data_IF_707256655403
#
_entry.id   IF_707256655403
#
_cell.length_a   1.000
_cell.length_b   1.000
_cell.length_c   1.000
_cell.angle_alpha   90.00
_cell.angle_beta   90.00
_cell.angle_gamma   90.00
#
_symmetry.space_group_name_H-M   'P 1'
#
loop_
_entity.id
_entity.type
_entity.pdbx_description
1 polymer ?
#
# COMPACT_ATOMS: atom_id res chain seq x y z
N UNK A 1 -15.04 -19.49 10.07
CA UNK A 1 -14.05 -19.25 9.04
C UNK A 1 -14.51 -18.02 8.47
N UNK A 2 -14.20 -17.33 8.36
CA UNK A 2 -14.33 -15.71 6.98
C UNK A 2 -13.04 -15.88 6.42
N UNK A 3 -12.94 -17.15 5.84
CA UNK A 3 -11.99 -16.81 4.53
C UNK A 3 -12.59 -16.21 2.89
N UNK A 4 -12.10 -14.82 2.56
CA UNK A 4 -12.88 -14.48 1.72
C UNK A 4 -12.71 -15.21 0.23
N UNK A 5 -12.15 -16.24 0.61
CA UNK A 5 -12.28 -17.40 -0.64
C UNK A 5 -13.29 -18.33 -0.48
N UNK A 6 -13.74 -18.88 -1.02
CA UNK A 6 -14.53 -20.07 -0.50
C UNK A 6 -14.14 -21.42 -0.66
N UNK A 7 -14.41 -22.77 0.26
CA UNK A 7 -13.73 -23.96 -0.23
C UNK A 7 -13.49 -24.43 -1.43
N UNK A 8 -14.02 -23.90 -2.63
CA UNK A 8 -13.49 -24.39 -3.76
C UNK A 8 -12.18 -23.28 -4.10
N UNK A 9 -12.05 -22.15 -3.93
CA UNK A 9 -11.21 -21.16 -4.27
C UNK A 9 -10.06 -21.67 -3.28
N UNK A 10 -10.07 -22.18 -2.32
CA UNK A 10 -9.05 -22.43 -1.70
C UNK A 10 -7.89 -23.83 -2.03
N UNK A 11 -8.98 -24.58 -2.82
CA UNK A 11 -8.74 -25.97 -3.33
C UNK A 11 -7.31 -25.84 -4.97
N UNK A 12 -7.98 -24.61 -5.04
CA UNK A 12 -7.41 -23.66 -6.25
C UNK A 12 -5.93 -23.09 -6.05
N UNK A 13 -5.45 -22.81 -5.07
CA UNK A 13 -4.36 -22.48 -4.93
C UNK A 13 -3.38 -23.46 -3.98
N UNK A 14 -1.75 -22.64 -4.44
CA UNK A 14 -0.80 -23.21 -3.85
C UNK A 14 0.15 -22.53 -3.32
N UNK A 15 0.98 -23.10 -2.36
CA UNK A 15 1.95 -22.01 -1.09
C UNK A 15 2.71 -21.33 -1.99
N UNK A 16 3.19 -20.31 -2.57
CA UNK A 16 4.22 -19.44 -3.16
C UNK A 16 5.72 -20.49 -3.20
N UNK A 17 5.76 -20.85 -2.42
CA UNK A 17 6.70 -22.01 -2.03
C UNK A 17 6.94 -23.31 -3.19
N UNK A 18 6.25 -23.82 -3.13
CA UNK A 18 5.58 -24.60 -4.10
C UNK A 18 5.02 -24.39 -5.81
N UNK A 19 4.24 -23.22 -5.88
CA UNK A 19 4.02 -22.81 -7.32
C UNK A 19 4.91 -21.44 -8.05
N UNK A 20 5.37 -21.11 -7.07
CA UNK A 20 6.89 -20.22 -8.04
C UNK A 20 7.87 -20.94 -8.02
N UNK A 21 8.53 -20.59 -9.43
CA UNK A 21 10.00 -20.67 -9.05
C UNK A 21 10.65 -20.09 -8.11
N UNK A 22 12.07 -20.72 -7.67
CA UNK A 22 12.61 -20.10 -6.60
C UNK A 22 13.84 -18.76 -7.04
N UNK A 23 13.58 -17.95 -7.32
CA UNK A 23 13.81 -16.49 -8.04
C UNK A 23 13.86 -15.48 -6.69
N UNK A 24 14.36 -14.50 -7.49
CA UNK A 24 14.77 -13.31 -6.31
C UNK A 24 13.22 -12.65 -6.33
N UNK A 25 12.67 -12.40 -7.21
CA UNK A 25 11.17 -11.97 -7.60
C UNK A 25 10.48 -13.30 -7.76
N UNK A 26 9.24 -13.18 -7.66
CA UNK A 26 8.42 -13.75 -7.86
C UNK A 26 7.68 -13.44 -9.06
N UNK A 27 7.64 -14.23 -10.29
CA UNK A 27 7.13 -14.70 -11.41
C UNK A 27 5.29 -15.10 -11.53
N UNK A 28 4.66 -14.44 -10.59
CA UNK A 28 3.64 -15.26 -10.34
C UNK A 28 2.77 -14.31 -9.45
N UNK A 29 2.01 -13.52 -9.51
CA UNK A 29 1.11 -13.27 -8.60
C UNK A 29 0.39 -14.11 -7.73
N UNK A 30 0.70 -14.17 -6.28
CA UNK A 30 0.53 -15.22 -4.98
C UNK A 30 -0.11 -13.95 -4.49
N UNK A 31 -1.47 -14.99 -4.03
CA UNK A 31 -2.26 -14.10 -3.67
C UNK A 31 -2.73 -14.18 -2.04
N UNK A 32 -2.83 -12.86 -1.86
CA UNK A 32 -2.64 -12.63 0.34
C UNK A 32 -3.99 -13.14 0.73
N UNK A 33 -4.58 -13.71 -0.17
CA UNK A 33 -5.69 -14.54 0.61
C UNK A 33 -7.49 -13.38 0.30
N UNK A 34 -7.02 -12.85 0.29
CA UNK A 34 -8.77 -11.59 -0.05
C UNK A 34 -9.42 -12.10 -2.18
N UNK A 35 -8.62 -12.77 -2.83
CA UNK A 35 -8.46 -13.32 -4.22
C UNK A 35 -7.72 -13.97 -4.35
N UNK A 36 -8.17 -15.09 -5.84
CA UNK A 36 -8.01 -15.83 -6.31
C UNK A 36 -6.71 -15.54 -6.86
N UNK A 37 -5.39 -16.23 -7.14
CA UNK A 37 -4.36 -15.34 -7.64
C UNK A 37 -4.68 -16.36 -9.63
N UNK A 38 -4.34 -15.11 -10.29
CA UNK A 38 -4.43 -15.89 -11.83
C UNK A 38 -3.54 -17.39 -11.66
N UNK A 39 -3.41 -18.29 -12.82
CA UNK A 39 -2.01 -18.97 -13.48
C UNK A 39 -1.34 -17.89 -13.93
N UNK A 40 -0.13 -18.39 -14.02
CA UNK A 40 1.15 -17.74 -14.16
C UNK A 40 0.71 -17.35 -15.79
N UNK A 41 0.77 -15.96 -16.32
CA UNK A 41 0.77 -15.78 -17.41
C UNK A 41 2.09 -16.06 -18.44
N UNK A 42 1.84 -16.00 -19.77
CA UNK A 42 2.65 -16.60 -20.79
C UNK A 42 3.99 -15.67 -20.41
N UNK A 43 3.87 -14.33 -20.61
CA UNK A 43 4.62 -13.41 -20.21
C UNK A 43 5.36 -13.42 -18.85
N UNK A 44 4.78 -13.92 -18.18
CA UNK A 44 5.54 -14.37 -16.76
C UNK A 44 6.58 -15.68 -17.09
N UNK A 45 6.02 -16.68 -17.06
CA UNK A 45 6.32 -17.68 -18.08
C UNK A 45 7.55 -16.85 -18.65
N UNK A 46 7.71 -16.20 -19.51
CA UNK A 46 8.94 -15.45 -20.34
C UNK A 46 10.12 -15.15 -19.37
N UNK A 47 9.27 -14.47 -18.19
CA UNK A 47 10.33 -13.69 -17.41
C UNK A 47 11.06 -14.92 -16.86
N UNK A 48 10.35 -15.67 -16.20
CA UNK A 48 10.89 -16.76 -15.35
C UNK A 48 11.90 -17.40 -15.83
N UNK A 49 11.42 -18.24 -17.18
CA UNK A 49 12.76 -18.68 -18.12
C UNK A 49 13.52 -17.69 -18.27
N UNK A 50 14.06 -16.40 -18.54
CA UNK A 50 15.00 -15.69 -18.71
C UNK A 50 16.21 -15.41 -17.83
N UNK A 51 14.86 -15.33 -16.16
CA UNK A 51 15.80 -15.57 -15.36
C UNK A 51 16.40 -16.30 -14.92
N UNK A 52 16.37 -17.75 -15.08
CA UNK A 52 16.75 -18.72 -15.21
C UNK A 52 17.61 -18.80 -16.00
N UNK A 53 18.26 -18.74 -17.53
CA UNK A 53 19.06 -18.16 -18.28
C UNK A 53 20.28 -17.75 -17.89
N UNK A 54 19.98 -16.57 -17.85
CA UNK A 54 20.76 -15.66 -16.86
C UNK A 54 21.63 -15.86 -15.23
N UNK A 55 20.95 -16.72 -15.04
CA UNK A 55 21.34 -17.51 -13.71
C UNK A 55 22.21 -18.56 -13.85
N UNK A 56 21.68 -19.27 -14.97
CA UNK A 56 22.90 -20.57 -15.72
C UNK A 56 24.21 -20.10 -16.28
N UNK A 57 24.20 -18.60 -17.05
CA UNK A 57 25.35 -18.20 -17.66
C UNK A 57 25.95 -17.59 -16.71
N UNK A 58 25.40 -16.78 -15.53
CA UNK A 58 25.81 -15.67 -14.60
C UNK A 58 26.43 -16.65 -13.56
N UNK A 59 25.71 -17.57 -13.00
CA UNK A 59 26.57 -18.71 -11.97
C UNK A 59 27.85 -19.17 -12.30
N UNK A 60 27.62 -20.30 -13.69
CA UNK A 60 28.50 -20.91 -14.14
C UNK A 60 29.92 -19.70 -14.23
N UNK A 61 30.21 -18.63 -14.67
CA UNK A 61 31.25 -17.67 -13.92
C UNK A 61 31.90 -17.29 -13.12
N UNK A 62 30.61 -16.92 -12.20
CA UNK A 62 30.91 -16.80 -11.24
C UNK A 62 31.63 -18.25 -9.99
N UNK A 63 31.48 -19.35 -10.62
CA UNK A 63 31.41 -20.72 -9.55
C UNK A 63 30.61 -20.59 -8.74
N UNK A 64 29.04 -20.47 -9.06
CA UNK A 64 27.74 -20.49 -8.35
C UNK A 64 26.58 -21.61 -9.15
N UNK A 65 26.56 -22.37 -8.04
CA UNK A 65 25.30 -23.00 -8.13
C UNK A 65 23.97 -21.47 -8.61
N UNK A 66 23.08 -22.45 -9.37
CA UNK A 66 21.42 -21.44 -9.96
C UNK A 66 21.37 -20.68 -8.50
N UNK A 67 21.09 -22.02 -7.93
CA UNK A 67 20.35 -21.53 -6.54
C UNK A 67 21.21 -20.28 -5.54
N UNK A 68 22.36 -20.45 -5.50
CA UNK A 68 23.47 -19.33 -4.79
C UNK A 68 23.28 -18.29 -5.51
N UNK A 69 23.48 -18.04 -7.04
CA UNK A 69 23.06 -17.41 -7.77
C UNK A 69 22.32 -16.38 -7.23
N UNK A 70 20.64 -17.23 -7.37
CA UNK A 70 20.16 -16.09 -6.92
C UNK A 70 19.85 -15.32 -5.64
N UNK A 71 20.63 -16.13 -4.76
CA UNK A 71 20.62 -15.51 -3.49
C UNK A 71 21.15 -14.49 -3.57
N UNK A 72 22.27 -13.50 -4.72
CA UNK A 72 23.24 -12.66 -4.42
C UNK A 72 22.49 -11.63 -5.23
N UNK A 73 22.86 -10.48 -4.97
CA UNK A 73 22.89 -8.98 -5.66
C UNK A 73 22.49 -9.00 -6.94
N UNK A 74 23.59 -10.06 -7.72
CA UNK A 74 23.52 -10.22 -8.96
C UNK A 74 22.27 -11.59 -9.51
N UNK A 75 21.41 -11.92 -8.64
CA UNK A 75 20.86 -12.93 -8.94
C UNK A 75 19.64 -11.85 -9.22
N UNK A 76 19.45 -10.84 -8.07
CA UNK A 76 18.12 -9.61 -8.42
C UNK A 76 18.19 -8.65 -9.30
N UNK A 77 19.77 -8.50 -9.76
CA UNK A 77 19.80 -7.69 -11.15
C UNK A 77 19.62 -8.24 -11.90
N UNK A 78 19.39 -10.32 -12.11
CA UNK A 78 19.44 -10.57 -13.05
C UNK A 78 17.40 -10.92 -13.33
N UNK A 79 17.10 -10.47 -12.24
CA UNK A 79 15.56 -10.94 -12.21
C UNK A 79 14.68 -9.30 -13.13
N UNK A 80 15.39 -8.30 -12.51
CA UNK A 80 14.58 -6.92 -12.58
C UNK A 80 15.68 -6.72 -14.50
N UNK A 81 16.71 -7.19 -14.87
CA UNK A 81 17.16 -7.52 -16.19
C UNK A 81 16.49 -8.26 -17.18
N UNK A 82 15.80 -9.48 -17.00
CA UNK A 82 14.68 -10.19 -17.66
C UNK A 82 13.06 -9.32 -17.35
N UNK A 83 12.75 -8.74 -16.56
CA UNK A 83 12.10 -8.23 -16.93
C UNK A 83 11.53 -6.75 -18.04
N UNK A 84 12.75 -6.37 -17.84
CA UNK A 84 13.21 -5.15 -18.62
C UNK A 84 13.28 -5.80 -20.44
N UNK A 85 13.90 -7.10 -20.61
CA UNK A 85 13.62 -7.50 -21.64
C UNK A 85 12.50 -7.74 -22.64
N UNK A 86 11.45 -8.31 -21.17
CA UNK A 86 10.23 -9.26 -21.43
C UNK A 86 9.85 -8.20 -21.42
N UNK A 87 9.12 -7.18 -20.74
CA UNK A 87 8.62 -6.21 -20.35
C UNK A 87 9.08 -4.90 -21.50
N UNK A 88 9.95 -4.62 -21.86
CA UNK A 88 10.61 -3.10 -22.17
C UNK A 88 11.39 -3.00 -22.09
N UNK A 89 12.28 -2.13 -22.00
CA UNK A 89 14.09 -2.27 -21.84
C UNK A 89 14.12 -1.09 -20.82
N UNK A 90 13.14 -0.37 -20.24
CA UNK A 90 13.27 0.57 -19.12
C UNK A 90 11.98 0.51 -18.01
N UNK A 91 11.66 -0.26 -17.40
CA UNK A 91 10.72 -0.22 -16.68
C UNK A 91 11.33 -0.20 -15.28
N UNK A 92 12.77 -1.13 -14.89
CA UNK A 92 13.79 -1.31 -13.84
C UNK A 92 14.91 -0.15 -14.47
N UNK A 93 15.35 0.36 -13.22
CA UNK A 93 17.24 1.05 -13.86
C UNK A 93 17.81 -0.15 -12.94
N UNK A 94 18.42 -0.88 -14.50
CA UNK A 94 19.25 -2.09 -13.86
C UNK A 94 20.65 -2.33 -14.58
N UNK A 95 21.35 -2.41 -14.88
CA UNK A 95 22.40 -2.55 -15.81
C UNK A 95 22.92 -4.20 -16.39
N UNK A 96 23.13 -4.63 -17.55
CA UNK A 96 23.77 -6.00 -17.59
C UNK A 96 25.31 -6.32 -17.12
N UNK A 97 25.57 -5.28 -16.40
CA UNK A 97 26.87 -5.55 -15.97
C UNK A 97 26.44 -5.88 -14.67
N UNK A 98 25.85 -5.80 -13.93
CA UNK A 98 25.06 -5.80 -12.20
C UNK A 98 24.35 -7.05 -12.08
N UNK A 99 24.23 -7.64 -13.49
CA UNK A 99 23.99 -8.90 -13.19
C UNK A 99 24.99 -9.53 -13.22
N UNK A 100 26.17 -9.36 -13.07
CA UNK A 100 27.39 -10.48 -13.76
C UNK A 100 28.43 -10.00 -12.89
N UNK A 101 28.41 -8.61 -12.28
CA UNK A 101 29.76 -8.16 -11.41
C UNK A 101 29.06 -7.89 -10.19
N UNK A 102 29.90 -9.01 -9.48
CA UNK A 102 29.22 -8.95 -7.36
C UNK A 102 29.86 -7.29 -7.02
N UNK A 103 30.44 -6.86 -7.42
CA UNK A 103 31.30 -5.54 -7.02
C UNK A 103 30.35 -4.49 -7.56
N UNK A 104 29.74 -4.25 -8.91
CA UNK A 104 28.92 -3.75 -8.95
C UNK A 104 27.52 -3.91 -8.17
N UNK A 105 27.05 -4.75 -8.04
CA UNK A 105 25.91 -4.61 -7.28
C UNK A 105 26.02 -4.46 -5.28
N UNK A 106 27.46 -4.46 -5.04
CA UNK A 106 27.51 -4.09 -3.65
C UNK A 106 28.08 -3.05 -3.51
N UNK A 107 28.83 -1.82 -4.81
CA UNK A 107 28.75 -1.07 -5.16
C UNK A 107 27.12 0.24 -4.51
N UNK A 108 26.34 -0.79 -5.67
CA UNK A 108 25.03 0.19 -5.90
C UNK A 108 24.92 -0.07 -4.58
N UNK A 109 24.19 -1.18 -3.53
CA UNK A 109 23.59 -1.59 -2.21
C UNK A 109 24.40 -0.11 -1.30
N UNK A 110 25.88 -0.07 -1.39
CA UNK A 110 26.58 0.73 -0.60
C UNK A 110 25.87 2.40 -1.05
N UNK A 111 25.90 2.50 -1.99
CA UNK A 111 25.61 3.88 -2.63
C UNK A 111 24.09 4.14 -1.99
N UNK A 112 23.44 3.36 -1.60
CA UNK A 112 21.78 3.33 -1.19
C UNK A 112 21.80 2.81 0.34
N UNK A 113 22.52 2.38 0.88
CA UNK A 113 22.39 2.00 2.22
C UNK A 113 22.10 3.40 3.21
N UNK A 114 21.97 4.36 2.97
CA UNK A 114 21.88 5.72 3.37
C UNK A 114 21.17 6.38 3.08
N UNK A 115 19.88 5.69 2.47
CA UNK A 115 18.89 6.33 2.26
C UNK A 115 17.90 7.14 3.03
N UNK A 116 17.24 7.90 3.00
CA UNK A 116 15.85 7.70 3.75
C UNK A 116 14.71 7.49 3.58
N UNK A 117 13.75 6.50 4.38
CA UNK A 117 12.89 5.76 4.18
C UNK A 117 11.93 6.72 4.81
N UNK A 118 10.52 7.16 4.45
CA UNK A 118 9.49 7.33 5.22
C UNK A 118 8.41 6.16 4.73
N UNK A 119 8.35 5.65 6.02
CA UNK A 119 6.73 4.80 5.60
C UNK A 119 5.78 5.74 5.95
N UNK A 120 4.87 6.30 5.23
CA UNK A 120 3.60 7.05 5.14
C UNK A 120 2.80 6.50 5.69
N UNK A 121 2.34 5.30 5.78
CA UNK A 121 1.58 4.44 5.97
C UNK A 121 1.36 2.94 7.14
N UNK A 122 1.42 3.35 8.44
CA UNK A 122 1.42 2.44 8.70
C UNK A 122 0.18 2.37 10.01
N UNK A 123 -0.03 1.12 10.58
CA UNK A 123 -0.92 0.86 11.57
C UNK A 123 -0.45 -0.06 12.29
N UNK A 124 -1.33 0.03 13.59
CA UNK A 124 -1.43 -1.47 14.66
C UNK A 124 -2.77 -1.42 15.21
N UNK A 125 -2.69 -1.82 16.37
CA UNK A 125 -4.47 -2.01 16.84
C UNK A 125 -4.10 -2.28 18.26
N UNK A 126 -5.43 -1.66 18.85
CA UNK A 126 -5.02 -1.57 20.35
C UNK A 126 -5.17 -2.40 21.22
N UNK A 127 -4.78 -2.45 22.35
CA UNK A 127 -4.48 -3.84 23.22
C UNK A 127 -5.96 -4.22 23.52
N UNK A 128 -6.90 -3.88 23.88
CA UNK A 128 -8.38 -4.52 23.88
C UNK A 128 -8.77 -4.95 22.58
N UNK A 129 -8.64 -4.80 21.22
CA UNK A 129 -8.83 -5.05 20.00
C UNK A 129 -9.10 -6.53 20.22
N UNK A 130 -10.42 -6.99 19.96
CA UNK A 130 -10.74 -8.38 19.90
C UNK A 130 -11.00 -9.30 18.82
N UNK A 131 -11.01 -8.35 17.52
CA UNK A 131 -12.22 -8.63 16.44
C UNK A 131 -10.88 -9.77 15.98
N UNK A 132 -10.92 -10.92 15.78
CA UNK A 132 -10.09 -12.30 15.34
C UNK A 132 -10.06 -12.56 13.51
N UNK A 133 -10.79 -11.35 12.66
CA UNK A 133 -11.38 -11.56 11.76
C UNK A 133 -9.69 -10.98 10.84
N UNK A 134 -9.54 -9.86 11.50
CA UNK A 134 -7.85 -9.25 11.07
C UNK A 134 -6.62 -10.06 11.32
N UNK A 135 -6.76 -11.44 11.74
CA UNK A 135 -6.20 -12.50 11.48
C UNK A 135 -6.11 -13.30 10.13
N UNK A 136 -7.13 -12.84 9.59
CA UNK A 136 -7.75 -13.73 8.35
C UNK A 136 -6.22 -13.12 7.08
N UNK A 137 -6.25 -12.01 7.06
CA UNK A 137 -4.89 -11.83 6.80
C UNK A 137 -3.08 -12.56 6.63
N UNK A 138 -2.91 -12.58 8.05
CA UNK A 138 -1.77 -13.36 8.71
C UNK A 138 -1.86 -14.82 8.16
N UNK A 139 -3.01 -15.61 8.73
CA UNK A 139 -3.64 -16.99 8.57
C UNK A 139 -2.91 -17.01 7.23
N UNK A 140 -3.51 -16.17 6.49
CA UNK A 140 -3.35 -16.68 4.93
C UNK A 140 -2.13 -16.34 4.51
N UNK A 141 -1.69 -14.96 4.70
CA UNK A 141 0.30 -14.84 4.73
C UNK A 141 0.99 -16.37 4.95
N UNK A 142 0.43 -16.79 5.96
CA UNK A 142 1.78 -17.88 6.56
C UNK A 142 1.06 -18.86 5.72
N UNK A 143 -0.26 -19.47 5.33
CA UNK A 143 -0.59 -20.64 4.47
C UNK A 143 -0.09 -20.33 2.56
N UNK A 144 0.30 -19.28 1.90
CA UNK A 144 0.81 -18.81 0.53
C UNK A 144 1.52 -18.03 0.37
N UNK A 145 1.88 -17.38 1.39
CA UNK A 145 3.32 -16.20 0.78
C UNK A 145 4.79 -17.07 1.49
N UNK A 146 4.68 -16.77 3.21
CA UNK A 146 6.00 -16.87 3.75
C UNK A 146 5.49 -18.10 5.30
N UNK A 147 5.63 -19.60 4.47
CA UNK A 147 5.65 -20.32 5.93
C UNK A 147 6.52 -20.16 6.65
N UNK A 148 7.51 -19.29 7.23
CA UNK A 148 8.29 -19.08 8.26
C UNK A 148 7.12 -18.18 9.52
N UNK A 149 5.86 -17.44 8.60
CA UNK A 149 4.42 -17.12 9.87
C UNK A 149 3.99 -18.41 10.33
N UNK A 150 3.97 -19.55 10.07
CA UNK A 150 3.00 -20.63 10.57
C UNK A 150 3.58 -20.80 12.03
N UNK A 151 2.68 -20.57 12.77
CA UNK A 151 2.95 -20.59 14.13
C UNK A 151 2.48 -19.14 14.51
N UNK A 152 2.60 -18.08 14.38
CA UNK A 152 2.33 -16.88 14.98
C UNK A 152 1.40 -16.23 14.19
N UNK A 153 0.08 -16.65 13.69
CA UNK A 153 -0.76 -16.19 13.27
C UNK A 153 -2.51 -16.22 13.66
N UNK A 154 -2.38 -16.85 14.58
CA UNK A 154 -3.59 -17.08 15.76
C UNK A 154 -3.83 -16.31 16.54
N UNK A 155 -2.85 -15.11 17.04
CA UNK A 155 -2.56 -14.01 18.00
C UNK A 155 -3.04 -12.77 17.67
N UNK A 156 -3.79 -11.61 17.61
CA UNK A 156 -3.44 -10.23 17.74
C UNK A 156 -2.36 -9.44 17.96
N UNK A 157 -1.78 -10.07 19.02
CA UNK A 157 -0.55 -10.03 19.35
C UNK A 157 0.95 -9.50 18.09
N UNK A 158 0.14 -9.90 17.09
CA UNK A 158 1.14 -9.68 15.88
C UNK A 158 0.60 -8.35 15.42
N UNK A 159 -0.60 -7.93 15.82
CA UNK A 159 -0.78 -6.38 15.00
C UNK A 159 -0.69 -5.39 16.48
N UNK A 160 -0.17 -6.06 17.61
CA UNK A 160 -0.07 -5.08 18.27
C UNK A 160 1.33 -4.55 18.88
N UNK A 161 0.98 -2.59 19.22
CA UNK A 161 2.25 -2.01 19.64
C UNK A 161 3.45 -2.72 19.36
N UNK A 162 4.07 -4.17 20.15
CA UNK A 162 5.14 -4.16 20.53
C UNK A 162 5.87 -4.91 19.64
N UNK A 163 4.81 -5.78 18.64
CA UNK A 163 5.69 -5.72 17.16
C UNK A 163 5.62 -5.16 16.09
N UNK A 164 4.96 -4.48 16.30
CA UNK A 164 5.05 -3.16 15.23
C UNK A 164 6.46 -2.39 15.56
N UNK A 165 6.79 -2.25 16.84
CA UNK A 165 8.18 -1.39 17.06
C UNK A 165 9.15 -2.75 16.26
N UNK A 166 8.92 -3.54 16.80
CA UNK A 166 9.63 -4.47 15.98
C UNK A 166 9.89 -4.27 14.74
N UNK A 167 8.69 -4.80 13.57
CA UNK A 167 8.57 -4.91 12.49
C UNK A 167 9.23 -3.30 11.50
N UNK A 168 8.40 -2.50 12.28
CA UNK A 168 8.77 -1.07 11.54
C UNK A 168 10.57 -0.42 12.09
N UNK A 169 10.53 -0.27 13.02
CA UNK A 169 12.27 -0.18 13.23
C UNK A 169 13.67 -1.36 14.13
N UNK A 170 13.18 -2.62 13.59
CA UNK A 170 14.33 -3.41 13.97
C UNK A 170 14.26 -4.38 12.69
N UNK A 171 13.34 -4.80 11.73
CA UNK A 171 13.37 -5.53 10.95
C UNK A 171 12.98 -5.22 9.58
N UNK A 172 13.17 -3.73 9.57
CA UNK A 172 13.35 -2.48 8.34
C UNK A 172 13.86 -1.54 8.11
N UNK A 173 14.05 -0.87 7.62
CA UNK A 173 15.09 0.29 7.27
C UNK A 173 14.48 1.39 7.42
N UNK A 174 13.37 1.75 7.55
CA UNK A 174 12.20 2.89 8.09
C UNK A 174 13.13 3.84 8.96
N UNK A 175 13.05 4.96 8.11
CA UNK A 175 13.89 6.21 9.58
C UNK A 175 12.55 6.85 10.01
N UNK A 176 11.70 7.09 9.34
CA UNK A 176 10.35 7.45 9.68
C UNK A 176 9.18 6.81 9.50
N UNK A 177 8.18 6.65 10.18
CA UNK A 177 7.04 5.98 10.09
C UNK A 177 6.06 7.33 10.26
N UNK A 178 5.02 6.95 9.86
CA UNK A 178 3.44 8.32 10.10
C UNK A 178 2.32 6.64 10.39
N UNK A 179 2.05 7.08 11.76
CA UNK A 179 0.46 6.00 12.12
C UNK A 179 -0.31 6.72 11.93
N UNK A 180 -1.32 5.95 11.69
CA UNK A 180 -3.06 5.73 11.47
C UNK A 180 -3.65 5.33 12.44
N UNK A 181 -4.94 5.20 12.28
CA UNK A 181 -6.10 4.35 12.02
C UNK A 181 -6.82 4.10 11.07
N UNK A 182 -8.13 3.51 11.13
CA UNK A 182 -9.16 3.26 10.48
C UNK A 182 -10.41 3.71 11.15
N UNK A 183 -11.36 4.47 10.81
CA UNK A 183 -12.61 4.40 11.20
C UNK A 183 -13.54 3.50 10.84
N UNK A 184 -15.01 3.69 11.37
CA UNK A 184 -15.23 2.25 11.19
C UNK A 184 -17.11 2.89 11.60
N UNK A 185 -18.06 2.25 11.36
CA UNK A 185 -19.29 2.48 11.58
C UNK A 185 -19.85 2.42 12.86
N UNK A 186 -19.06 1.12 13.59
CA UNK A 186 -19.14 0.60 14.73
C UNK A 186 -17.88 1.11 15.12
N UNK A 187 -17.91 1.68 16.25
CA UNK A 187 -16.37 1.85 17.18
C UNK A 187 -15.50 0.88 17.68
N UNK A 188 -16.23 -0.37 17.98
CA UNK A 188 -15.58 -1.16 18.36
C UNK A 188 -14.45 -2.07 17.89
N UNK A 189 -14.58 -1.56 16.08
CA UNK A 189 -13.72 -2.09 14.96
C UNK A 189 -12.57 -1.00 14.34
N UNK A 190 -12.96 0.44 15.69
CA UNK A 190 -11.40 1.39 15.26
C UNK A 190 -10.57 1.21 15.74
N UNK A 191 -9.17 0.44 14.74
CA UNK A 191 -8.09 0.31 15.10
C UNK A 191 -7.31 0.68 16.35
N UNK A 192 -7.00 2.44 16.14
CA UNK A 192 -6.88 3.03 17.40
C UNK A 192 -7.91 4.04 17.76
N UNK A 193 -8.10 4.80 18.87
CA UNK A 193 -8.52 6.26 18.82
C UNK A 193 -7.42 7.17 18.67
N UNK A 194 -7.52 8.63 18.30
CA UNK A 194 -6.76 9.62 18.05
C UNK A 194 -6.04 9.94 18.90
N UNK A 195 -6.11 9.45 20.27
CA UNK A 195 -5.64 9.73 21.67
C UNK A 195 -4.06 8.77 21.45
N UNK A 196 -5.06 7.64 21.61
CA UNK A 196 -3.48 6.29 21.26
C UNK A 196 -2.80 6.38 19.97
N UNK A 197 -3.12 7.03 19.19
CA UNK A 197 -2.01 7.24 17.74
C UNK A 197 -1.08 8.24 18.15
N UNK A 198 -1.56 9.49 18.99
CA UNK A 198 -1.03 10.25 19.29
C UNK A 198 0.62 10.18 20.40
N UNK A 199 -0.56 9.34 21.75
CA UNK A 199 0.52 8.85 22.81
C UNK A 199 1.53 7.78 22.34
N UNK A 200 1.28 6.89 21.18
CA UNK A 200 2.37 5.91 20.36
C UNK A 200 3.52 6.40 19.61
N UNK A 201 2.61 7.81 19.20
CA UNK A 201 4.37 9.27 18.83
C UNK A 201 5.23 9.29 19.94
N UNK A 202 4.40 10.03 20.71
CA UNK A 202 5.26 10.43 22.42
C UNK A 202 6.18 9.28 22.64
N UNK A 203 5.54 8.24 22.75
CA UNK A 203 6.46 7.30 23.19
C UNK A 203 7.72 6.66 22.13
N UNK A 204 7.08 7.02 21.12
CA UNK A 204 8.21 6.30 20.11
C UNK A 204 9.59 7.52 20.16
N UNK A 205 8.93 8.26 20.20
CA UNK A 205 9.97 9.55 19.91
C UNK A 205 10.64 9.91 21.15
N UNK A 206 9.87 10.03 22.31
CA UNK A 206 10.61 9.95 23.68
C UNK A 206 11.58 8.64 24.09
N UNK A 207 10.99 7.52 23.76
CA UNK A 207 12.32 6.24 23.66
C UNK A 207 13.28 6.69 22.27
N UNK A 208 13.23 7.22 21.01
CA UNK A 208 14.32 6.99 20.35
C UNK A 208 15.09 8.40 20.60
N UNK A 209 15.01 9.24 21.80
CA UNK A 209 15.25 11.04 21.54
C UNK A 209 15.51 11.25 20.20
N UNK A 210 14.06 11.37 19.29
CA UNK A 210 14.51 11.49 17.97
C UNK A 210 13.44 11.63 17.49
N UNK A 211 12.68 12.38 16.45
CA UNK A 211 11.44 12.19 15.46
C UNK A 211 11.41 10.76 14.75
N UNK A 212 11.04 9.58 15.30
CA UNK A 212 10.67 8.27 14.51
C UNK A 212 9.21 8.64 13.97
N UNK A 213 8.23 9.09 14.73
CA UNK A 213 7.18 8.32 14.65
C UNK A 213 6.59 9.38 14.33
N UNK A 214 5.55 10.21 13.05
CA UNK A 214 4.44 11.02 13.09
C UNK A 214 3.07 10.54 13.43
N UNK A 215 1.77 11.11 13.66
CA UNK A 215 0.78 11.25 14.02
C UNK A 215 -0.50 11.64 12.54
N UNK A 216 -1.29 10.18 12.27
CA UNK A 216 -2.48 11.71 11.59
C UNK A 216 -3.30 11.74 12.94
N UNK A 217 -4.60 12.32 12.76
CA UNK A 217 -5.81 12.57 13.80
C UNK A 217 -6.35 11.81 12.18
N UNK A 218 -7.36 11.18 12.70
CA UNK A 218 -8.37 10.35 11.75
C UNK A 218 -9.63 11.58 11.87
N UNK A 219 -10.63 12.00 10.76
CA UNK A 219 -11.59 12.28 11.01
C UNK A 219 -12.65 11.62 10.25
N UNK A 220 -13.55 11.71 10.54
CA UNK A 220 -15.03 10.92 10.37
C UNK A 220 -16.39 12.01 10.04
N UNK A 221 -15.94 12.97 8.62
CA UNK A 221 -16.81 13.35 8.53
C UNK A 221 -18.42 13.26 8.15
N UNK A 222 -19.74 13.82 8.78
CA UNK A 222 -20.72 13.09 8.93
C UNK A 222 -20.89 12.58 10.16
N UNK A 223 -20.03 11.85 10.96
CA UNK A 223 -20.44 11.22 11.93
C UNK A 223 -20.66 12.00 13.30
N UNK A 224 -21.53 11.49 14.57
CA UNK A 224 -21.98 12.57 15.58
C UNK A 224 -20.75 12.80 16.01
N UNK A 225 -20.40 14.02 16.56
CA UNK A 225 -19.23 14.67 17.42
C UNK A 225 -17.82 14.55 16.52
N UNK A 226 -17.81 14.55 15.58
CA UNK A 226 -16.59 14.80 13.99
C UNK A 226 -15.72 16.06 14.20
N UNK A 227 -16.60 16.97 14.28
CA UNK A 227 -15.89 18.68 14.75
C UNK A 227 -15.55 18.95 15.58
N UNK A 228 -16.16 18.63 16.66
CA UNK A 228 -15.75 18.58 17.71
C UNK A 228 -14.65 17.72 18.36
N UNK A 229 -14.03 16.51 17.86
CA UNK A 229 -12.83 16.61 17.79
C UNK A 229 -11.60 16.60 16.96
N UNK A 230 -12.49 17.10 15.52
CA UNK A 230 -11.15 18.37 15.20
C UNK A 230 -10.76 19.35 16.03
N UNK A 231 -11.46 19.92 16.82
CA UNK A 231 -11.42 21.20 17.63
C UNK A 231 -10.57 20.59 18.65
N UNK A 232 -10.69 19.35 19.20
CA UNK A 232 -10.18 18.84 20.09
C UNK A 232 -8.88 18.17 19.77
N UNK A 233 -8.76 17.97 17.96
CA UNK A 233 -7.16 17.33 17.71
C UNK A 233 -6.31 18.58 17.63
N UNK A 234 -7.09 19.60 17.24
CA UNK A 234 -6.35 21.05 17.18
C UNK A 234 -5.47 21.85 18.08
N UNK A 235 -6.28 21.79 19.67
CA UNK A 235 -6.03 21.87 21.02
C UNK A 235 -5.08 21.40 21.44
N UNK A 236 -5.64 19.84 21.89
CA UNK A 236 -4.77 19.09 22.63
C UNK A 236 -3.88 18.07 21.76
N UNK A 237 -4.34 17.42 20.65
CA UNK A 237 -3.38 16.17 20.20
C UNK A 237 -2.15 16.55 19.11
N UNK A 238 -2.61 18.20 17.90
CA UNK A 238 -1.74 18.21 17.76
C UNK A 238 -0.84 17.40 16.54
N UNK A 239 -1.79 17.08 15.42
CA UNK A 239 -0.95 16.00 14.48
C UNK A 239 -0.44 16.33 13.70
N UNK A 240 0.36 15.77 12.79
CA UNK A 240 1.26 15.76 11.92
C UNK A 240 0.67 16.27 10.85
N UNK A 241 -0.70 15.37 10.74
CA UNK A 241 -1.66 15.56 9.65
C UNK A 241 -2.69 15.35 10.00
N UNK A 242 -3.92 15.51 8.57
CA UNK A 242 -4.96 14.42 8.63
C UNK A 242 -5.23 13.10 8.27
N UNK A 243 -5.81 12.29 8.31
CA UNK A 243 -6.65 10.79 7.64
C UNK A 243 -7.92 10.88 7.59
N UNK A 244 -8.20 10.52 6.39
CA UNK A 244 -9.70 10.55 5.94
C UNK A 244 -10.33 9.30 5.15
N UNK A 245 -11.62 8.49 5.17
CA UNK A 245 -12.03 7.62 4.16
C UNK A 245 -13.36 8.29 3.71
N UNK A 246 -13.50 8.50 2.53
CA UNK A 246 -14.54 9.06 1.35
C UNK A 246 -15.80 8.18 1.73
N UNK A 247 -15.70 7.01 1.67
CA UNK A 247 -16.61 5.94 1.57
C UNK A 247 -16.96 5.49 3.47
N UNK A 248 -16.49 6.16 4.41
CA UNK A 248 -16.71 6.02 6.06
C UNK A 248 -16.15 5.21 6.17
N UNK A 249 -16.50 3.43 6.22
CA UNK A 249 -16.23 2.29 6.65
C UNK A 249 -15.10 1.80 5.54
N UNK A 250 -14.16 1.53 5.72
CA UNK A 250 -13.29 0.69 4.89
C UNK A 250 -13.16 -1.08 4.55
N UNK A 251 -14.51 -1.15 5.40
CA UNK A 251 -14.64 -2.36 4.75
C UNK A 251 -16.26 -2.99 4.72
N UNK A 252 -16.94 -1.87 4.30
CA UNK A 252 -18.48 -2.36 4.36
C UNK A 252 -19.27 -0.95 3.73
N UNK A 253 -20.35 -1.08 3.46
CA UNK A 253 -20.98 0.72 3.05
C UNK A 253 -21.36 1.13 4.20
N UNK A 254 -20.75 2.57 4.48
CA UNK A 254 -21.15 3.28 5.84
C UNK A 254 -22.21 4.29 5.25
N UNK A 255 -22.92 4.64 6.46
CA UNK A 255 -23.99 5.52 6.27
C UNK A 255 -23.24 6.71 6.13
N UNK A 256 -22.42 6.88 6.18
CA UNK A 256 -21.75 8.50 6.15
C UNK A 256 -20.22 8.84 5.53
N UNK A 257 -20.90 8.22 3.80
CA UNK A 257 -20.11 8.95 3.03
C UNK A 257 -20.11 10.14 2.50
N UNK A 258 -18.86 10.50 2.58
CA UNK A 258 -18.97 12.16 2.12
C UNK A 258 -17.46 12.68 0.73
N UNK A 259 -17.91 13.58 0.66
CA UNK A 259 -16.81 14.25 -0.59
C UNK A 259 -16.18 15.39 -0.14
N UNK A 260 -14.72 15.48 -0.82
CA UNK A 260 -13.71 16.32 -0.23
C UNK A 260 -14.49 18.26 -0.91
N UNK A 261 -15.17 17.83 -1.75
CA UNK A 261 -16.12 19.08 -2.41
C UNK A 261 -17.15 19.72 -1.63
N UNK A 262 -17.53 18.70 -0.67
CA UNK A 262 -18.95 19.54 -0.16
C UNK A 262 -18.68 20.28 0.73
N UNK A 263 -18.87 21.48 0.46
CA UNK A 263 -19.15 23.00 0.85
C UNK A 263 -19.20 23.35 2.51
N UNK A 264 -20.52 22.48 2.81
CA UNK A 264 -21.31 22.53 3.71
C UNK A 264 -20.23 21.53 4.63
N UNK A 265 -19.93 20.53 5.06
CA UNK A 265 -19.39 19.82 5.68
C UNK A 265 -17.94 19.69 5.80
N UNK A 266 -17.11 20.16 4.91
CA UNK A 266 -15.39 19.85 4.75
C UNK A 266 -15.04 21.25 4.53
N UNK A 267 -15.83 22.68 4.08
CA UNK A 267 -14.99 23.93 4.37
C UNK A 267 -14.95 24.60 5.82
N UNK A 268 -15.80 24.14 6.71
CA UNK A 268 -15.39 24.79 8.03
C UNK A 268 -14.14 23.58 8.67
N UNK A 269 -14.10 22.92 8.45
CA UNK A 269 -12.80 21.97 8.53
C UNK A 269 -11.63 22.81 8.03
N UNK A 270 -11.66 22.42 6.58
CA UNK A 270 -10.32 23.40 5.66
C UNK A 270 -9.69 24.63 5.77
N UNK A 271 -10.93 25.57 6.63
CA UNK A 271 -10.48 26.59 7.47
C UNK A 271 -9.89 26.39 8.76
N UNK A 272 -10.34 25.42 9.47
CA UNK A 272 -9.79 25.31 10.96
C UNK A 272 -8.31 24.69 10.52
N UNK A 273 -8.29 23.54 9.68
CA UNK A 273 -7.18 23.17 9.61
C UNK A 273 -5.89 24.06 9.34
N UNK A 274 -6.08 24.99 8.15
CA UNK A 274 -5.53 26.18 7.97
C UNK A 274 -4.76 27.23 8.97
N UNK A 275 -5.56 27.09 9.79
CA UNK A 275 -5.65 28.17 10.74
C UNK A 275 -4.90 27.89 12.10
N UNK A 276 -4.85 26.35 12.15
CA UNK A 276 -3.97 25.60 12.90
C UNK A 276 -2.57 25.18 12.34
N UNK A 277 -2.14 25.17 10.77
CA UNK A 277 -0.90 24.82 10.30
C UNK A 277 -0.83 24.03 10.15
N UNK A 278 -2.20 22.51 10.08
CA UNK A 278 -2.41 21.64 9.69
C UNK A 278 -2.82 21.20 8.38
N UNK A 279 -1.82 21.57 7.57
CA UNK A 279 -2.83 22.26 6.24
C UNK A 279 -2.36 20.82 5.38
N UNK A 280 -2.40 19.15 5.94
CA UNK A 280 -2.13 17.92 4.98
C UNK A 280 -2.94 16.70 5.29
N UNK A 281 -4.27 16.82 4.16
CA UNK A 281 -4.72 15.67 4.39
C UNK A 281 -4.85 14.53 3.63
N UNK A 282 -4.94 13.34 3.89
CA UNK A 282 -4.45 12.23 3.47
C UNK A 282 -6.02 11.67 3.65
N UNK A 283 -5.96 11.09 2.46
CA UNK A 283 -7.69 10.38 1.58
C UNK A 283 -6.76 8.68 1.36
N UNK A 284 -7.59 8.15 1.92
CA UNK A 284 -8.14 6.39 1.50
C UNK A 284 -9.27 6.97 0.06
N UNK A 285 -8.85 5.93 -0.84
CA UNK A 285 -9.25 6.52 -2.49
C UNK A 285 -8.92 4.93 -3.29
N UNK A 286 -9.98 4.36 -3.85
CA UNK A 286 -9.19 3.23 -5.01
C UNK A 286 -9.90 2.11 -3.81
N UNK A 287 -8.50 1.10 -4.42
CA UNK A 287 -8.81 -0.29 -3.64
C UNK A 287 -10.33 -0.91 -3.62
N UNK A 288 -11.44 -0.88 -4.44
CA UNK A 288 -12.71 -1.72 -4.30
C UNK A 288 -12.21 -3.30 -5.19
N UNK A 289 -13.53 -4.48 -4.14
CA UNK A 289 -13.79 -5.42 -4.83
C UNK A 289 -13.98 -5.54 -6.43
N UNK A 290 -13.78 -6.48 -7.00
CA UNK A 290 -14.37 -6.58 -8.03
C UNK A 290 -16.10 -6.43 -8.74
N UNK A 291 -16.62 -6.67 -7.34
CA UNK A 291 -17.88 -6.72 -7.04
C UNK A 291 -18.71 -5.69 -6.60
N UNK A 292 -17.96 -4.32 -6.68
CA UNK A 292 -18.28 -3.27 -5.98
C UNK A 292 -19.11 -2.33 -6.09
N UNK A 293 -19.84 -2.34 -7.06
CA UNK A 293 -21.13 -1.71 -7.43
C UNK A 293 -22.10 -2.37 -6.66
N UNK A 294 -22.01 -3.57 -6.29
CA UNK A 294 -22.78 -4.50 -5.50
C UNK A 294 -22.41 -4.72 -4.18
N UNK A 295 -21.59 -4.65 -4.01
CA UNK A 295 -20.92 -4.61 -2.69
C UNK A 295 -20.83 -3.39 -1.69
N UNK A 296 -20.89 -2.54 -2.27
CA UNK A 296 -20.73 -1.19 -2.00
C UNK A 296 -21.39 0.08 -2.63
N UNK A 297 -22.49 -0.84 -3.00
CA UNK A 297 -23.71 -0.34 -3.90
C UNK A 297 -24.14 1.25 -3.10
N UNK A 298 -24.56 2.51 -3.84
CA UNK A 298 -24.66 3.80 -3.19
C UNK A 298 -23.59 4.70 -2.93
N UNK A 299 -22.47 3.27 -2.55
CA UNK A 299 -20.95 4.46 -1.53
C UNK A 299 -19.44 4.35 -2.30
N UNK A 300 -19.80 3.75 -3.66
CA UNK A 300 -18.30 3.34 -4.22
C UNK A 300 -18.10 4.71 -4.63
N UNK A 301 -18.86 5.25 -5.26
CA UNK A 301 -18.33 6.76 -6.49
C UNK A 301 -17.69 7.55 -5.36
N UNK A 302 -17.53 7.05 -3.82
CA UNK A 302 -17.02 8.26 -3.15
C UNK A 302 -15.09 8.00 -2.83
N UNK A 303 -15.41 6.67 -3.58
CA UNK A 303 -13.74 6.12 -3.41
C UNK A 303 -12.89 6.47 -5.05
N UNK A 304 -13.42 7.30 -5.20
CA UNK A 304 -12.80 7.80 -7.19
C UNK A 304 -12.47 9.11 -6.56
N UNK A 305 -11.55 9.71 -7.93
CA UNK A 305 -11.34 10.80 -8.10
C UNK A 305 -11.96 12.22 -7.95
N UNK A 306 -13.13 12.20 -8.19
CA UNK A 306 -14.18 13.21 -8.58
C UNK A 306 -14.48 14.91 -7.90
N UNK A 307 -14.12 14.41 -6.61
CA UNK A 307 -14.61 15.27 -5.75
C UNK A 307 -13.38 15.89 -5.20
N UNK A 308 -12.13 15.59 -6.00
CA UNK A 308 -10.68 16.32 -5.24
C UNK A 308 -10.18 17.47 -5.81
N UNK A 309 -10.80 17.53 -7.44
CA UNK A 309 -10.10 18.67 -7.99
C UNK A 309 -10.95 19.95 -7.79
N UNK A 310 -11.96 20.29 -7.30
CA UNK A 310 -12.45 21.33 -6.76
C UNK A 310 -12.25 21.65 -5.09
N UNK A 311 -12.35 20.93 -4.65
CA UNK A 311 -11.86 21.06 -3.40
C UNK A 311 -10.04 21.62 -3.46
N UNK A 312 -9.54 20.81 -3.73
CA UNK A 312 -8.00 21.49 -4.17
C UNK A 312 -7.97 22.71 -4.77
N UNK A 313 -8.39 23.30 -5.85
CA UNK A 313 -8.84 24.45 -6.26
C UNK A 313 -9.35 25.80 -5.44
N UNK A 314 -10.19 25.02 -4.27
CA UNK A 314 -10.86 26.15 -3.21
C UNK A 314 -9.86 26.61 -2.46
N UNK A 315 -9.18 25.13 -1.94
CA UNK A 315 -8.54 25.42 -1.22
C UNK A 315 -6.79 25.17 -1.16
N UNK A 316 -6.24 26.17 -2.19
CA UNK A 316 -4.77 25.95 -2.31
C UNK A 316 -4.00 26.22 -1.41
N UNK A 317 -4.21 26.30 0.31
CA UNK A 317 -3.24 26.05 1.45
C UNK A 317 -3.55 24.95 1.64
N UNK A 318 -4.39 23.71 1.60
CA UNK A 318 -4.39 22.36 1.91
C UNK A 318 -3.69 21.62 0.63
N UNK A 319 -2.86 20.67 1.20
CA UNK A 319 -2.34 19.67 0.55
C UNK A 319 -3.24 18.35 0.82
N UNK A 320 -3.46 17.74 -0.56
CA UNK A 320 -4.47 17.02 -0.37
C UNK A 320 -3.11 15.23 -0.97
N UNK A 321 -3.35 14.58 -0.05
CA UNK A 321 -2.63 13.37 -0.47
C UNK A 321 -3.15 12.17 -0.48
N UNK A 322 -3.90 11.61 -1.93
CA UNK A 322 -4.62 10.55 -2.06
C UNK A 322 -3.43 9.41 -2.03
N UNK A 323 -3.83 8.52 -1.12
CA UNK A 323 -3.52 7.25 -0.89
C UNK A 323 -4.25 5.90 -1.83
N UNK A 324 -3.03 4.87 -1.74
CA UNK A 324 -3.31 4.04 -3.16
C UNK A 324 -3.87 4.49 -4.49
N UNK A 325 -2.95 6.04 -4.46
CA UNK A 325 -3.77 6.91 -5.82
C UNK A 325 -4.72 6.66 -6.45
N UNK A 326 -5.87 6.26 -5.78
CA UNK A 326 -7.06 5.98 -6.40
C UNK A 326 -7.30 4.97 -7.39
N UNK A 327 -5.94 4.41 -7.17
CA UNK A 327 -6.23 2.52 -7.68
C UNK A 327 -7.32 2.00 -7.79
N UNK A 328 -8.31 1.84 -8.64
CA UNK A 328 -9.53 0.60 -8.63
C UNK A 328 -9.49 -0.16 -8.49
N UNK A 329 -8.73 -0.93 -8.82
CA UNK A 329 -7.78 -2.71 -8.29
C UNK A 329 -7.49 -2.97 -6.91
N UNK A 330 -8.89 -3.39 -5.79
CA UNK A 330 -7.93 -4.38 -5.05
C UNK A 330 -7.99 -5.84 -5.51
N UNK A 331 -6.45 -6.20 -5.31
CA UNK A 331 -6.26 -7.74 -5.17
C UNK A 331 -7.12 -8.36 -6.45
N UNK A 332 -7.11 -7.87 -7.19
CA UNK A 332 -7.20 -8.16 -9.00
C UNK A 332 -5.97 -8.17 -9.91
N UNK A 333 -6.17 -8.93 -11.26
CA UNK A 333 -5.28 -9.34 -11.65
C UNK A 333 -5.18 -7.45 -12.85
N UNK A 334 -3.44 -7.30 -12.94
CA UNK A 334 -3.62 -6.22 -13.69
C UNK A 334 -3.38 -6.52 -15.21
N UNK A 335 -4.16 -7.86 -15.51
CA UNK A 335 -4.60 -8.14 -17.05
C UNK A 335 -5.20 -7.13 -17.99
N UNK A 336 -6.72 -7.67 -17.07
CA UNK A 336 -7.54 -6.83 -17.48
C UNK A 336 -7.46 -5.51 -17.66
N UNK A 337 -7.21 -4.67 -16.14
CA UNK A 337 -6.59 -3.75 -15.81
C UNK A 337 -5.55 -2.55 -16.97
N UNK A 338 -4.66 -3.84 -17.26
CA UNK A 338 -3.49 -3.49 -18.34
C UNK A 338 -3.96 -3.73 -19.59
N UNK A 339 -4.80 -4.23 -19.90
CA UNK A 339 -5.85 -4.67 -21.69
C UNK A 339 -6.76 -3.00 -21.70
N UNK A 340 -7.17 -3.04 -20.40
CA UNK A 340 -8.19 -1.24 -20.71
C UNK A 340 -6.61 -0.42 -20.12
N UNK A 341 -5.78 -0.53 -20.15
CA UNK A 341 -4.95 0.86 -20.21
C UNK A 341 -4.19 0.89 -21.60
N UNK A 342 -3.71 -0.09 -21.93
CA UNK A 342 -3.40 -0.61 -23.28
C UNK A 342 -4.30 -0.33 -24.55
N UNK A 343 -5.45 -0.10 -24.33
CA UNK A 343 -6.57 0.23 -25.26
C UNK A 343 -6.56 1.49 -25.37
N UNK A 344 -6.86 1.97 -24.39
CA UNK A 344 -7.61 3.34 -23.37
C UNK A 344 -6.70 4.64 -23.77
N UNK A 345 -5.29 4.30 -22.93
CA UNK A 345 -4.42 4.88 -22.00
C UNK A 345 -4.71 4.87 -21.41
N UNK A 346 -5.21 5.04 -20.70
CA UNK A 346 -5.95 4.98 -19.40
C UNK A 346 -6.32 3.99 -17.78
N UNK A 347 -5.96 3.90 -16.96
CA UNK A 347 -5.88 3.67 -15.48
C UNK A 347 -6.76 3.77 -14.94
N UNK A 348 -8.07 2.98 -15.15
CA UNK A 348 -9.36 3.51 -13.97
C UNK A 348 -9.08 4.06 -12.47
N UNK A 349 -9.97 5.13 -12.62
CA UNK A 349 -9.89 6.11 -11.46
C UNK A 349 -8.43 6.98 -11.33
N UNK A 350 -7.27 6.01 -11.33
CA UNK A 350 -5.76 6.70 -11.32
C UNK A 350 -5.83 7.71 -12.03
N UNK A 351 -5.96 7.39 -13.56
CA UNK A 351 -5.58 8.51 -14.41
C UNK A 351 -6.51 9.83 -14.48
N UNK A 352 -7.75 9.45 -13.88
CA UNK A 352 -8.22 11.26 -13.30
C UNK A 352 -8.01 11.64 -12.33
N UNK A 353 -7.15 11.19 -11.09
CA UNK A 353 -6.62 11.40 -10.12
C UNK A 353 -5.13 12.66 -11.25
N UNK A 354 -4.57 11.79 -11.59
CA UNK A 354 -3.45 12.57 -12.54
C UNK A 354 -3.87 13.40 -12.80
N UNK A 355 -4.68 13.77 -13.85
CA UNK A 355 -5.19 14.69 -14.45
C UNK A 355 -5.74 16.07 -13.78
N UNK A 356 -6.08 15.49 -12.87
CA UNK A 356 -6.20 16.60 -11.76
C UNK A 356 -5.21 18.24 -11.80
N UNK A 357 -4.01 18.13 -11.66
CA UNK A 357 -3.53 19.25 -11.80
C UNK A 357 -3.68 20.52 -12.66
N UNK A 358 -3.54 19.56 -14.27
CA UNK A 358 -3.62 20.50 -15.80
C UNK A 358 -5.37 20.59 -15.31
N UNK A 359 -6.50 19.64 -15.33
CA UNK A 359 -7.82 20.10 -15.67
C UNK A 359 -7.69 20.95 -14.76
N UNK A 360 -7.65 21.25 -13.55
CA UNK A 360 -8.30 22.67 -12.24
C UNK A 360 -6.90 23.29 -12.00
N UNK A 361 -5.80 23.36 -12.63
CA UNK A 361 -4.60 24.10 -12.82
C UNK A 361 -4.03 24.44 -10.91
N UNK A 362 -4.00 23.12 -10.33
CA UNK A 362 -3.52 23.21 -9.01
C UNK A 362 -2.30 22.67 -8.48
N UNK A 363 -1.36 22.45 -7.58
CA UNK A 363 -0.16 21.76 -7.67
C UNK A 363 0.01 21.20 -6.37
N UNK A 364 -1.00 20.76 -5.47
CA UNK A 364 -1.51 20.33 -3.95
C UNK A 364 -2.04 19.36 -3.83
N UNK A 365 -2.39 18.89 -5.06
CA UNK A 365 -2.64 17.30 -4.84
C UNK A 365 -1.73 16.08 -5.36
N UNK A 366 -1.36 14.94 -4.58
CA UNK A 366 -0.26 14.28 -4.29
C UNK A 366 -1.27 13.15 -4.22
N UNK A 367 -0.46 11.83 -5.01
CA UNK A 367 -0.81 10.42 -5.25
C UNK A 367 0.30 9.68 -4.51
N UNK A 368 0.04 8.80 -3.89
CA UNK A 368 0.82 7.31 -2.78
C UNK A 368 0.53 6.13 -3.29
N UNK A 369 2.08 5.22 -3.76
CA UNK A 369 2.00 4.56 -4.65
C UNK A 369 2.32 3.25 -4.26
N UNK A 370 2.60 3.55 -3.15
CA UNK A 370 3.03 1.92 -2.46
C UNK A 370 2.23 0.42 -2.35
N UNK A 371 0.86 0.83 -1.91
CA UNK A 371 -0.14 -0.61 -2.39
C UNK A 371 -0.54 -0.67 -3.82
N UNK A 372 -0.12 0.46 -4.55
CA UNK A 372 -0.55 0.45 -5.56
C UNK A 372 0.75 -0.76 -6.65
N UNK A 373 2.08 0.11 -6.19
CA UNK A 373 3.12 -0.41 -6.89
C UNK A 373 3.26 -2.00 -6.04
N UNK A 374 2.99 -2.06 -5.24
CA UNK A 374 2.83 -3.57 -4.10
C UNK A 374 2.29 -4.81 -5.23
N UNK A 375 0.81 -3.78 -5.59
CA UNK A 375 -0.31 -5.03 -6.61
C UNK A 375 0.28 -5.22 -7.88
N UNK A 376 0.95 -4.25 -8.41
CA UNK A 376 1.05 -4.34 -10.51
C UNK A 376 2.80 -4.53 -10.56
N UNK A 377 4.00 -4.59 -9.66
CA UNK A 377 5.11 -3.99 -10.09
C UNK A 377 6.04 -5.31 -10.49
N UNK A 378 5.62 -6.43 -10.20
CA UNK A 378 5.77 -7.91 -10.35
C UNK A 378 5.12 -8.42 -11.06
N UNK A 379 3.46 -8.52 -11.21
CA UNK A 379 2.87 -9.07 -12.25
C UNK A 379 2.67 -8.00 -13.46
N UNK A 380 2.63 -7.20 -13.54
CA UNK A 380 3.10 -6.01 -14.82
C UNK A 380 3.24 -4.94 -14.60
N UNK A 381 4.78 -4.80 -14.47
CA UNK A 381 5.57 -3.76 -14.57
C UNK A 381 5.75 -2.35 -14.97
N UNK A 382 4.91 -2.47 -16.45
CA UNK A 382 4.72 -1.62 -17.39
C UNK A 382 3.52 -1.26 -16.74
N UNK A 383 2.62 -1.66 -16.39
CA UNK A 383 1.20 -0.87 -15.74
C UNK A 383 1.55 0.20 -14.47
N UNK A 384 2.70 -0.24 -13.34
CA UNK A 384 3.18 0.25 -12.53
C UNK A 384 4.23 1.50 -12.98
N UNK A 385 4.48 1.38 -14.02
CA UNK A 385 5.21 2.35 -14.74
C UNK A 385 4.30 3.76 -15.31
N UNK A 386 3.70 2.69 -15.78
CA UNK A 386 2.61 3.72 -16.37
C UNK A 386 1.58 4.57 -15.16
#
# INVERSE_FOLDING_TARGET
MGSWLSEREQRLVAGAETASAATPIPTQIVSNGEFLPPPQSDTQKRVERRILELADDHGKRLGLSRRQFMQTGCGMAAAFLAMNEVYGSSVFQVTAAEAREPELTRARAQSLSGQFIFDVQTHFVRDDFDHKELLDLAKFAAQHWNTALKGDTDSLVRYKFQNYVKEVYYDSDTNIALLSGAPFDDPSWWLLSNEQIVRAREVINDFAGSRRLLAHTVITPKQPGWMEEVDKAIEVYKPDSWKSYTIGDPLGPSKFPWRLDDEKVMYPFYEKAQKAGINIICIHKGLLPPDYEKSFAGVWEYATAWDIGKAAKDWPGMTFVVYHSALRAFLELPEEAWKEFDTTGRIKWATDLAEIPQKFGVNNVYAEIGTSFANSAVAHPKFSAA
#
